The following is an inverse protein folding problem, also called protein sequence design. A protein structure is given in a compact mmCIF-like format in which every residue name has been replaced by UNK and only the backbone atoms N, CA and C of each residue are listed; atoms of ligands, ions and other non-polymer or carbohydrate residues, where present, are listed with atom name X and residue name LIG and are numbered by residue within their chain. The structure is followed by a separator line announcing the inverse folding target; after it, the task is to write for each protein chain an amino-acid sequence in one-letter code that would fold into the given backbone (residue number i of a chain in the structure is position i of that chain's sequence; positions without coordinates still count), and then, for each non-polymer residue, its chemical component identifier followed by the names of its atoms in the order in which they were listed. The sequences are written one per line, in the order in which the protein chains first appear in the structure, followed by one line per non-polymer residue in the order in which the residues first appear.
data_IF_211212131804
#
_entry.id   IF_211212131804
#
_cell.length_a   1.000
_cell.length_b   1.000
_cell.length_c   1.000
_cell.angle_alpha   90.00
_cell.angle_beta   90.00
_cell.angle_gamma   90.00
#
_symmetry.space_group_name_H-M   'P 1'
#
loop_
_entity.id
_entity.type
_entity.pdbx_description
1 polymer ?
#
# COMPACT_ATOMS: atom_id res chain seq x y z
N UNK A 1 -34.38 -15.00 -11.43
CA UNK A 1 -32.91 -14.45 -12.06
C UNK A 1 -31.96 -13.48 -11.12
N UNK A 2 -30.95 -13.80 -11.02
CA UNK A 2 -29.80 -13.38 -10.72
C UNK A 2 -28.87 -12.06 -11.36
N UNK A 3 -29.46 -10.75 -11.12
CA UNK A 3 -28.87 -9.86 -12.13
C UNK A 3 -27.51 -9.83 -12.12
N UNK A 4 -27.00 -9.62 -12.97
CA UNK A 4 -25.35 -9.30 -13.54
C UNK A 4 -25.33 -8.05 -12.61
N UNK A 5 -24.29 -7.97 -11.22
CA UNK A 5 -23.93 -6.97 -10.67
C UNK A 5 -22.87 -6.40 -12.16
N UNK A 6 -22.77 -5.37 -12.38
CA UNK A 6 -22.08 -4.84 -13.23
C UNK A 6 -20.71 -4.53 -12.57
N UNK A 7 -19.64 -5.07 -12.64
CA UNK A 7 -18.70 -4.74 -11.78
C UNK A 7 -18.48 -3.35 -12.60
N UNK A 8 -18.44 -2.97 -11.27
CA UNK A 8 -18.37 -1.02 -11.26
C UNK A 8 -17.03 -0.81 -11.56
N UNK A 9 -16.59 0.12 -12.72
CA UNK A 9 -15.61 0.41 -13.31
C UNK A 9 -14.40 0.75 -12.25
N UNK A 10 -13.06 0.13 -11.85
CA UNK A 10 -13.18 0.85 -10.51
C UNK A 10 -12.21 1.89 -11.24
N UNK A 11 -12.98 2.89 -10.57
CA UNK A 11 -12.38 4.19 -10.23
C UNK A 11 -10.69 4.51 -9.78
N UNK A 12 -10.51 5.34 -10.49
CA UNK A 12 -8.76 5.85 -10.05
C UNK A 12 -8.76 5.12 -8.21
N UNK A 13 -7.48 4.72 -8.18
CA UNK A 13 -7.05 4.35 -6.94
C UNK A 13 -6.57 5.39 -5.74
N UNK A 14 -7.91 5.82 -4.88
CA UNK A 14 -7.91 6.73 -4.06
C UNK A 14 -6.39 6.79 -3.32
N UNK A 15 -5.44 8.48 -3.47
CA UNK A 15 -4.21 8.71 -2.59
C UNK A 15 -4.36 8.84 -1.75
N UNK A 16 -3.95 8.42 -0.59
CA UNK A 16 -3.78 8.32 0.76
C UNK A 16 -2.62 10.15 1.14
N UNK A 17 -1.50 9.63 0.41
CA UNK A 17 -0.42 10.74 0.04
C UNK A 17 0.44 10.07 1.49
N UNK A 18 0.51 9.00 1.72
CA UNK A 18 1.36 8.14 2.26
C UNK A 18 1.94 7.09 1.69
N UNK A 19 3.14 7.02 1.23
CA UNK A 19 3.90 6.64 0.36
C UNK A 19 3.97 4.65 0.17
N UNK A 20 3.97 4.50 1.61
CA UNK A 20 3.66 2.82 1.54
C UNK A 20 2.03 2.24 1.47
N UNK A 21 1.57 3.14 2.54
CA UNK A 21 -0.34 2.77 2.11
C UNK A 21 -0.67 2.99 0.78
N UNK A 22 -0.04 4.12 -0.07
CA UNK A 22 -0.09 3.48 -1.66
C UNK A 22 0.36 2.63 -2.16
N UNK A 23 1.28 2.28 -2.34
CA UNK A 23 1.60 1.42 -2.85
C UNK A 23 1.05 -0.35 -2.13
N UNK A 24 0.52 -0.33 -1.36
CA UNK A 24 -0.50 -1.24 -0.82
C UNK A 24 -1.69 -1.32 -1.53
N UNK A 25 -2.35 -0.15 -1.66
CA UNK A 25 -3.48 -0.12 -2.35
C UNK A 25 -3.37 -0.26 -4.35
N UNK A 26 -2.10 0.01 -4.52
CA UNK A 26 -1.88 -0.43 -5.68
C UNK A 26 -1.70 -1.67 -6.17
N UNK A 27 -1.06 -2.42 -5.35
CA UNK A 27 -0.63 -3.55 -5.22
C UNK A 27 -2.39 -4.85 -5.42
N UNK A 28 -2.82 -4.18 -4.85
CA UNK A 28 -4.53 -4.60 -4.05
C UNK A 28 -5.61 -4.49 -5.49
N UNK A 29 -4.76 -2.94 -6.44
CA UNK A 29 -5.64 -2.85 -7.37
C UNK A 29 -5.65 -3.95 -8.83
N UNK A 30 -4.59 -4.43 -8.76
CA UNK A 30 -4.58 -5.43 -9.95
C UNK A 30 -5.04 -6.91 -9.16
N UNK A 31 -5.47 -7.11 -8.43
CA UNK A 31 -6.07 -8.00 -7.24
C UNK A 31 -6.98 -8.92 -8.53
N UNK A 32 -8.28 -8.45 -9.29
CA UNK A 32 -9.24 -8.98 -9.43
C UNK A 32 -8.83 -9.39 -11.12
N UNK A 33 -7.21 -9.54 -11.37
CA UNK A 33 -6.16 -10.02 -12.41
C UNK A 33 -5.95 -11.34 -12.18
N UNK A 34 -5.36 -11.65 -10.94
CA UNK A 34 -4.83 -12.06 -10.50
C UNK A 34 -5.63 -13.46 -10.12
N UNK A 35 -5.18 -14.82 -10.24
CA UNK A 35 -5.69 -16.02 -9.78
C UNK A 35 -6.02 -16.31 -8.47
N UNK A 36 -7.15 -16.56 -7.92
CA UNK A 36 -8.19 -16.75 -7.15
C UNK A 36 -7.44 -17.12 -5.93
N UNK A 37 -6.32 -18.34 -6.00
CA UNK A 37 -5.72 -19.27 -4.81
C UNK A 37 -4.61 -17.94 -4.41
N UNK A 38 -4.00 -17.44 -5.39
CA UNK A 38 -3.13 -15.82 -4.94
C UNK A 38 -4.16 -15.16 -4.08
N UNK A 39 -4.95 -15.05 -3.98
CA UNK A 39 -5.92 -13.60 -3.49
C UNK A 39 -5.44 -13.54 -2.00
N UNK A 40 -5.48 -14.85 -1.26
CA UNK A 40 -5.24 -15.06 0.34
C UNK A 40 -4.05 -14.27 0.43
N UNK A 41 -2.53 -15.01 0.06
CA UNK A 41 -1.62 -14.41 0.45
C UNK A 41 -0.73 -13.12 0.20
N UNK A 42 -2.46 -12.50 -1.18
CA UNK A 42 -1.94 -11.13 -1.38
C UNK A 42 -2.60 -10.20 -0.36
N UNK A 43 -4.05 -10.01 -0.20
CA UNK A 43 -4.42 -9.66 1.06
C UNK A 43 -3.84 -9.91 2.57
N UNK A 44 -3.13 -11.27 3.07
CA UNK A 44 -2.23 -11.21 4.20
C UNK A 44 -0.97 -10.25 4.22
N UNK A 45 -0.26 -10.13 3.00
CA UNK A 45 0.64 -9.24 2.93
C UNK A 45 0.18 -7.87 3.12
N UNK A 46 -0.66 -7.63 2.52
CA UNK A 46 -1.07 -6.24 2.58
C UNK A 46 -2.43 -5.72 3.82
N UNK A 47 -2.09 -6.56 4.35
CA UNK A 47 -3.13 -6.38 5.77
C UNK A 47 -1.72 -6.70 7.05
N UNK A 48 -0.44 -7.37 6.64
CA UNK A 48 0.89 -7.42 7.72
C UNK A 48 1.45 -5.73 7.15
N UNK A 49 1.36 -5.18 5.66
CA UNK A 49 2.44 -3.92 6.06
C UNK A 49 0.85 -2.78 6.10
N UNK A 50 -0.40 -2.86 6.13
CA UNK A 50 -0.92 -1.70 6.87
C UNK A 50 -0.54 -1.67 8.20
N UNK A 51 -0.76 -3.25 8.90
CA UNK A 51 -0.69 -3.22 10.31
C UNK A 51 0.65 -2.42 10.82
N UNK A 52 2.01 -3.16 9.68
CA UNK A 52 3.26 -2.44 10.26
C UNK A 52 3.30 -0.84 10.34
N UNK A 53 2.42 0.00 9.22
CA UNK A 53 2.33 1.18 9.41
C UNK A 53 1.22 1.84 10.29
N UNK A 54 0.72 1.13 10.78
CA UNK A 54 -0.29 1.65 11.92
C UNK A 54 0.31 1.54 13.29
N UNK A 55 1.35 0.48 13.27
CA UNK A 55 2.02 0.12 14.20
C UNK A 55 3.49 1.06 14.87
N UNK A 56 3.90 1.41 13.94
CA UNK A 56 5.15 2.23 13.57
C UNK A 56 5.06 3.24 12.95
N UNK A 57 4.06 4.47 13.09
CA UNK A 57 4.21 5.89 12.16
C UNK A 57 5.93 6.79 12.27
N UNK A 58 6.97 6.54 12.61
CA UNK A 58 7.76 6.88 12.65
C UNK A 58 8.57 5.85 11.41
N UNK A 59 8.11 4.82 10.95
CA UNK A 59 9.08 4.21 9.86
C UNK A 59 9.05 4.84 8.53
N UNK A 60 8.46 6.34 8.38
CA UNK A 60 8.64 6.97 7.19
C UNK A 60 10.03 7.71 6.94
N UNK A 61 10.85 7.82 8.22
CA UNK A 61 11.57 8.18 8.56
C UNK A 61 13.01 7.92 8.05
N UNK A 62 13.12 6.81 6.91
CA UNK A 62 14.69 6.92 6.52
C UNK A 62 14.90 6.87 4.82
N UNK A 63 14.99 8.40 4.31
CA UNK A 63 14.90 9.40 3.20
C UNK A 63 15.87 10.10 2.94
N UNK A 64 16.14 10.35 3.77
CA UNK A 64 17.63 11.56 4.09
C UNK A 64 18.45 11.66 5.03
N UNK A 65 19.46 10.75 4.85
CA UNK A 65 20.56 10.49 4.98
C UNK A 65 21.27 12.15 5.11
N UNK A 66 21.33 12.93 5.93
CA UNK A 66 22.39 13.40 5.29
C UNK A 66 22.79 14.53 6.74
N UNK A 67 23.49 13.30 7.70
CA UNK A 67 23.90 14.30 8.63
C UNK A 67 25.37 14.70 7.62
N UNK A 68 25.38 16.00 7.24
CA UNK A 68 26.39 16.34 6.48
C UNK A 68 27.76 17.58 7.65
N UNK A 69 28.87 16.68 7.81
CA UNK A 69 29.43 17.34 8.65
C UNK A 69 29.82 18.75 8.62
N UNK A 70 29.50 19.52 9.34
CA UNK A 70 30.31 20.89 9.87
C UNK A 70 29.85 21.37 11.39
N UNK A 71 30.66 21.81 12.04
CA UNK A 71 32.19 22.41 12.16
C UNK A 71 32.32 23.16 13.32
N UNK A 72 33.42 23.32 13.83
CA UNK A 72 34.17 24.02 14.50
C UNK A 72 32.93 25.36 15.54
N UNK A 73 33.73 24.62 17.00
CA UNK A 73 34.44 25.87 17.51
C UNK A 73 35.02 25.55 19.00
#
# INVERSE_FOLDING_TARGET
MTEPQQAKDPGPVPTTGHARVDGVLADLADLAERPLTEHHDALARAHEDLHRVLSDPDDESTGAGNHSAAGGA
#
